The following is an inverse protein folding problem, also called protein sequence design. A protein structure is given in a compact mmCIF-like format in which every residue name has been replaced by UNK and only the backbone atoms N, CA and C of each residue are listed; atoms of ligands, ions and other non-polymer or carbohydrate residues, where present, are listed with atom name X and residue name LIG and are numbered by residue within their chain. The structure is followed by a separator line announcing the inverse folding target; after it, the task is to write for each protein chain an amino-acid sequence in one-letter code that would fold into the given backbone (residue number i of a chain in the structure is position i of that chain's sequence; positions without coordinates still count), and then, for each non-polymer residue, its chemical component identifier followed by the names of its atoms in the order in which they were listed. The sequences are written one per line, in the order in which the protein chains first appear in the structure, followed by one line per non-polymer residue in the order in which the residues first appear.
data_IF_435511520785
#
_entry.id   IF_435511520785
#
_cell.length_a   1.000
_cell.length_b   1.000
_cell.length_c   1.000
_cell.angle_alpha   90.00
_cell.angle_beta   90.00
_cell.angle_gamma   90.00
#
_symmetry.space_group_name_H-M   'P 1'
#
loop_
_entity.id
_entity.type
_entity.pdbx_description
1 polymer ?
#
# COMPACT_ATOMS: atom_id res chain seq x y z
N UNK A 1 -20.48 -35.96 1.21
CA UNK A 1 -21.37 -35.68 0.59
C UNK A 1 -23.01 -35.25 1.21
N UNK A 2 -23.20 -33.75 1.49
CA UNK A 2 -24.30 -33.99 2.09
C UNK A 2 -25.40 -32.90 1.13
N UNK A 3 -26.74 -33.77 1.33
CA UNK A 3 -27.74 -33.23 0.73
C UNK A 3 -28.11 -31.90 1.32
N UNK A 4 -28.63 -31.02 0.54
CA UNK A 4 -29.00 -29.51 0.64
C UNK A 4 -29.66 -29.00 -0.50
N UNK A 5 -30.20 -27.88 -0.72
CA UNK A 5 -31.24 -27.47 -1.16
C UNK A 5 -30.38 -25.95 -1.93
N UNK A 6 -29.75 -25.64 -1.02
CA UNK A 6 -28.97 -23.85 -1.35
C UNK A 6 -27.49 -23.83 -1.07
N UNK A 7 -26.49 -23.97 -1.89
CA UNK A 7 -24.91 -23.79 -1.34
C UNK A 7 -24.70 -21.84 -1.36
N UNK A 8 -24.13 -21.70 0.39
CA UNK A 8 -23.57 -20.09 -0.13
C UNK A 8 -21.87 -20.37 -0.21
N UNK A 9 -21.51 -19.85 -0.89
CA UNK A 9 -19.85 -19.77 -1.34
C UNK A 9 -19.24 -18.36 -0.73
N UNK A 10 -18.97 -18.51 0.40
CA UNK A 10 -17.92 -17.39 0.98
C UNK A 10 -16.34 -18.04 1.29
N UNK A 11 -15.80 -17.53 0.03
CA UNK A 11 -14.43 -18.36 0.03
C UNK A 11 -13.25 -17.16 -0.41
N UNK A 12 -13.57 -15.72 -0.17
CA UNK A 12 -13.26 -14.54 0.14
C UNK A 12 -12.72 -13.86 -1.19
N UNK A 13 -12.16 -12.91 -1.28
CA UNK A 13 -11.24 -12.43 -2.83
C UNK A 13 -10.38 -12.28 -3.56
N UNK A 14 -9.97 -12.76 -4.60
CA UNK A 14 -9.56 -12.59 -5.38
C UNK A 14 -8.80 -11.21 -5.81
N UNK A 15 -7.25 -10.89 -5.90
CA UNK A 15 -7.28 -9.52 -6.00
C UNK A 15 -6.56 -9.71 -7.69
N UNK A 16 -6.91 -8.49 -7.72
CA UNK A 16 -6.90 -7.91 -9.17
C UNK A 16 -6.03 -6.72 -9.20
N UNK A 17 -4.66 -6.26 -10.42
CA UNK A 17 -4.15 -5.15 -10.55
C UNK A 17 -5.04 -4.33 -11.66
N UNK A 18 -6.31 -5.13 -12.73
CA UNK A 18 -6.62 -4.71 -13.69
C UNK A 18 -6.03 -3.55 -14.75
N UNK A 19 -6.15 -2.66 -14.60
CA UNK A 19 -5.43 -1.88 -15.53
C UNK A 19 -3.90 -1.23 -15.14
N UNK A 20 -3.67 -1.05 -13.53
CA UNK A 20 -2.35 -1.07 -13.16
C UNK A 20 -1.56 -1.76 -14.30
N UNK A 21 -1.72 -2.64 -14.04
CA UNK A 21 -0.78 -3.70 -15.18
C UNK A 21 0.44 -3.04 -16.10
N UNK A 22 -1.03 -2.05 -16.98
CA UNK A 22 0.02 -1.23 -18.03
C UNK A 22 0.37 -0.12 -17.77
N UNK A 23 0.47 0.27 -16.60
CA UNK A 23 1.16 1.67 -16.00
C UNK A 23 2.96 1.65 -16.03
N UNK A 24 3.03 0.66 -16.23
CA UNK A 24 4.93 0.41 -16.24
C UNK A 24 5.51 0.42 -15.14
N UNK A 25 4.71 -0.19 -13.83
CA UNK A 25 4.67 -0.92 -12.57
C UNK A 25 5.73 -2.23 -12.58
N UNK A 26 6.75 -2.45 -11.96
CA UNK A 26 7.02 -3.65 -11.93
C UNK A 26 6.08 -4.29 -10.37
N UNK A 27 5.53 -5.69 -11.57
CA UNK A 27 4.55 -6.15 -10.75
C UNK A 27 5.34 -7.73 -10.43
N UNK A 28 5.22 -8.71 -9.31
CA UNK A 28 5.49 -9.57 -9.23
C UNK A 28 4.76 -10.72 -8.28
N UNK A 29 3.88 -11.49 -8.65
CA UNK A 29 3.08 -12.69 -7.86
C UNK A 29 1.37 -11.45 -8.11
N UNK A 30 1.49 -11.05 -9.05
CA UNK A 30 0.43 -10.01 -8.69
C UNK A 30 0.62 -9.01 -7.82
N UNK A 31 1.65 -8.62 -7.48
CA UNK A 31 1.57 -7.13 -6.69
C UNK A 31 2.54 -6.47 -6.98
N UNK A 32 2.29 -4.60 -6.42
CA UNK A 32 3.36 -3.86 -6.96
C UNK A 32 4.53 -3.89 -6.19
N UNK A 33 5.74 -3.89 -6.63
CA UNK A 33 6.83 -4.26 -6.31
C UNK A 33 7.27 -2.62 -5.71
N UNK A 34 7.65 -2.55 -4.00
CA UNK A 34 8.08 -1.61 -4.03
C UNK A 34 9.77 -1.03 -2.99
N UNK A 35 9.67 0.09 -2.53
CA UNK A 35 11.22 -0.11 -1.75
C UNK A 35 10.56 -0.22 -0.21
N UNK A 36 11.50 0.25 0.62
CA UNK A 36 11.03 0.73 2.04
C UNK A 36 10.93 1.93 2.45
N UNK A 37 10.79 2.69 1.00
CA UNK A 37 9.93 3.84 1.17
C UNK A 37 8.42 3.60 0.52
N UNK A 38 8.18 2.46 0.16
CA UNK A 38 7.16 2.58 -0.26
C UNK A 38 6.61 3.12 -1.90
N UNK A 39 7.94 3.69 -2.16
CA UNK A 39 7.90 4.30 -3.56
C UNK A 39 8.03 3.05 -4.84
N UNK A 40 7.34 2.96 -6.06
CA UNK A 40 7.42 2.08 -7.28
C UNK A 40 8.33 2.29 -7.78
N UNK A 41 8.79 1.70 -9.01
CA UNK A 41 9.97 1.80 -10.03
C UNK A 41 8.97 3.16 -10.73
N UNK A 42 8.24 3.75 -11.08
CA UNK A 42 8.15 4.82 -11.49
C UNK A 42 7.89 6.04 -10.22
N UNK A 43 8.63 7.43 -10.76
CA UNK A 43 8.66 8.10 -9.96
C UNK A 43 7.24 9.10 -9.48
N UNK A 44 7.08 9.02 -8.35
CA UNK A 44 6.25 10.21 -7.92
C UNK A 44 4.79 9.31 -7.52
N UNK A 45 4.96 7.95 -7.66
CA UNK A 45 4.19 6.55 -7.57
C UNK A 45 4.47 6.10 -6.57
N UNK A 46 3.47 5.96 -5.43
CA UNK A 46 3.30 4.28 -4.25
C UNK A 46 2.74 4.27 -4.19
N UNK A 47 3.08 3.06 -3.19
CA UNK A 47 2.16 1.56 -3.32
C UNK A 47 2.03 1.37 -1.89
N UNK A 48 0.99 1.31 -1.18
CA UNK A 48 0.44 0.74 0.06
C UNK A 48 -0.66 -0.04 0.02
N UNK A 49 -0.62 -0.65 1.71
CA UNK A 49 -1.43 -1.84 2.06
C UNK A 49 -1.67 -3.19 1.10
N UNK A 50 -2.41 -4.00 0.81
CA UNK A 50 -2.45 -5.39 0.44
C UNK A 50 -1.35 -5.59 -1.09
N UNK A 51 -1.92 -4.41 -2.14
CA UNK A 51 -1.30 -4.00 -3.19
C UNK A 51 -0.14 -4.29 -3.57
N UNK A 52 0.84 -3.81 -2.44
CA UNK A 52 2.29 -3.67 -2.47
C UNK A 52 3.30 -4.67 -1.73
N UNK A 53 3.96 -5.24 -2.36
CA UNK A 53 5.43 -6.72 -1.81
C UNK A 53 7.12 -5.60 -1.35
N UNK A 54 6.99 -5.95 -0.69
CA UNK A 54 8.13 -5.85 -0.06
C UNK A 54 8.67 -6.92 0.85
N UNK A 55 10.03 -6.96 1.10
CA UNK A 55 10.64 -7.64 2.17
C UNK A 55 9.77 -7.74 3.35
N UNK A 56 9.26 -8.42 4.25
CA UNK A 56 8.86 -8.60 5.32
C UNK A 56 7.45 -7.77 5.47
N UNK A 57 7.30 -7.88 4.21
CA UNK A 57 5.47 -7.54 4.25
C UNK A 57 4.54 -8.77 4.95
N UNK A 58 3.69 -7.72 5.70
CA UNK A 58 2.63 -8.45 5.84
C UNK A 58 0.80 -7.72 5.84
N UNK A 59 0.38 -8.70 5.19
CA UNK A 59 -1.43 -8.39 4.80
C UNK A 59 -1.89 -7.99 5.66
N UNK A 60 -2.04 -7.09 6.59
CA UNK A 60 -2.88 -6.65 7.26
C UNK A 60 -3.22 -5.31 6.99
N UNK A 61 -4.54 -4.77 7.51
CA UNK A 61 -5.65 -3.46 7.84
C UNK A 61 -4.54 -3.07 8.46
N UNK A 62 -3.74 -2.73 9.30
CA UNK A 62 -3.36 -2.24 10.48
C UNK A 62 -1.80 -1.86 9.53
N UNK A 63 -1.23 -2.61 9.34
CA UNK A 63 0.02 -2.30 8.83
C UNK A 63 0.13 -1.42 7.62
N UNK A 64 -1.38 -1.83 7.05
CA UNK A 64 -1.40 -0.84 5.54
C UNK A 64 -1.70 0.75 5.91
N UNK A 65 -2.21 0.92 7.11
CA UNK A 65 -2.38 2.12 7.43
C UNK A 65 -1.04 3.06 8.05
N UNK A 66 -0.22 2.06 8.35
CA UNK A 66 1.28 2.95 8.86
C UNK A 66 2.08 2.53 7.22
N UNK A 67 1.97 2.06 6.65
CA UNK A 67 2.38 1.92 5.57
C UNK A 67 2.16 3.77 4.74
N UNK A 68 0.61 4.01 4.84
CA UNK A 68 0.32 5.16 4.01
C UNK A 68 0.50 6.71 4.68
N UNK A 69 0.62 6.07 5.82
CA UNK A 69 1.39 7.20 7.26
C UNK A 69 2.72 7.51 6.28
N UNK A 70 3.49 6.90 6.35
CA UNK A 70 4.95 7.01 6.05
C UNK A 70 5.32 7.44 4.50
N UNK A 71 4.15 6.43 3.80
CA UNK A 71 4.52 7.10 2.05
C UNK A 71 3.87 8.25 1.95
N UNK A 72 2.78 9.01 2.85
CA UNK A 72 2.74 10.57 2.83
C UNK A 72 3.91 11.09 3.11
N UNK A 73 4.50 10.97 4.15
CA UNK A 73 5.62 12.29 4.59
C UNK A 73 6.52 11.70 3.64
N UNK A 74 7.08 10.51 3.02
CA UNK A 74 8.06 10.91 1.98
C UNK A 74 7.39 11.43 1.10
N UNK A 75 6.17 11.42 0.65
CA UNK A 75 5.98 12.01 -0.58
C UNK A 75 5.88 13.55 -0.82
N UNK A 76 5.70 14.31 0.47
CA UNK A 76 5.59 15.41 1.22
C UNK A 76 7.26 15.96 0.95
N UNK A 77 8.55 15.38 1.48
CA UNK A 77 9.26 15.76 1.36
C UNK A 77 9.86 15.47 -0.01
N UNK A 78 9.77 14.90 -0.62
CA UNK A 78 9.80 15.09 -2.37
C UNK A 78 9.26 16.14 -3.16
N UNK A 79 8.25 16.67 -2.53
CA UNK A 79 7.28 17.98 -2.85
C UNK A 79 8.17 19.38 -2.75
N UNK A 80 8.56 19.28 -1.10
CA UNK A 80 8.95 20.04 -0.59
C UNK A 80 10.40 19.76 0.44
N UNK A 81 11.74 19.37 -0.17
CA UNK A 81 12.89 18.64 0.16
C UNK A 81 13.19 19.55 1.40
N UNK A 82 12.69 20.36 2.15
CA UNK A 82 13.28 20.98 3.35
C UNK A 82 12.07 20.70 4.38
N UNK A 83 11.00 20.54 3.87
CA UNK A 83 10.13 19.62 4.57
C UNK A 83 10.44 18.65 6.13
N UNK A 84 9.99 18.69 7.17
CA UNK A 84 10.35 17.46 7.95
C UNK A 84 9.79 15.85 7.46
N UNK A 85 10.61 14.67 7.33
CA UNK A 85 9.89 14.18 6.99
C UNK A 85 8.78 13.57 8.40
N UNK A 86 8.95 13.76 9.51
CA UNK A 86 8.16 13.50 10.57
C UNK A 86 7.68 15.43 11.42
N UNK A 87 6.99 15.57 10.70
CA UNK A 87 6.03 16.62 11.48
C UNK A 87 6.16 16.73 12.87
N UNK A 88 5.68 16.20 14.13
CA UNK A 88 5.45 15.75 14.72
C UNK A 88 4.58 15.40 15.73
N UNK A 89 4.25 15.55 16.71
CA UNK A 89 2.63 15.16 16.86
C UNK A 89 1.97 16.74 17.18
N UNK A 90 0.07 16.03 16.88
CA UNK A 90 -0.60 17.46 17.04
C UNK A 90 0.31 18.21 18.43
N UNK A 91 -0.25 17.50 19.20
CA UNK A 91 0.25 17.87 20.65
C UNK A 91 1.38 18.81 20.80
N UNK A 92 2.16 18.79 19.89
CA UNK A 92 3.30 19.52 19.85
C UNK A 92 2.85 20.87 19.00
N UNK A 93 2.35 21.28 18.11
CA UNK A 93 1.79 22.02 17.36
C UNK A 93 1.48 23.40 17.94
N UNK A 94 1.81 24.73 17.42
CA UNK A 94 1.48 25.83 18.32
C UNK A 94 0.26 25.88 17.22
N UNK A 95 -1.32 25.64 17.46
CA UNK A 95 -2.42 26.43 16.92
C UNK A 95 -2.87 27.55 17.69
#
# INVERSE_FOLDING_TARGET
VLACDTVVLNIGFKSSLGPLKDWGLTIEKNQIVVDHLYRTNRPGVFAVGDVCSFEGKLKLIATGVGEAATAVCIAKTMIEPEAKLFPGHSSDMNL
#
